data_IF_328136682921
#
_entry.id   IF_328136682921
#
_cell.length_a   1.000
_cell.length_b   1.000
_cell.length_c   1.000
_cell.angle_alpha   90.00
_cell.angle_beta   90.00
_cell.angle_gamma   90.00
#
_symmetry.space_group_name_H-M   'P 1'
#
loop_
_entity.id
_entity.type
_entity.pdbx_description
1 polymer ?
#
# COMPACT_ATOMS: atom_id res chain seq x y z
N UNK A 1 -16.75 -22.73 -6.48
CA UNK A 1 -16.69 -21.39 -6.69
C UNK A 1 -15.58 -20.60 -5.33
N UNK A 2 -14.99 -19.58 -5.69
CA UNK A 2 -14.02 -19.49 -4.82
C UNK A 2 -14.68 -18.29 -3.59
N UNK A 3 -14.55 -18.67 -2.22
CA UNK A 3 -15.06 -18.08 -0.94
C UNK A 3 -13.85 -17.33 -0.36
N UNK A 4 -14.42 -16.02 -0.07
CA UNK A 4 -13.44 -14.86 0.85
C UNK A 4 -12.84 -15.55 2.00
N UNK A 5 -12.97 -17.15 2.58
CA UNK A 5 -12.36 -17.82 3.53
C UNK A 5 -12.22 -19.25 3.19
N UNK A 6 -11.68 -19.42 1.50
CA UNK A 6 -10.91 -20.20 1.15
C UNK A 6 -9.66 -19.67 1.14
N UNK A 7 -8.35 -20.78 1.70
CA UNK A 7 -7.54 -20.25 1.53
C UNK A 7 -6.64 -19.81 0.27
N UNK A 8 -4.98 -18.85 0.25
CA UNK A 8 -4.44 -18.43 -1.01
C UNK A 8 -3.42 -18.25 -0.30
N UNK A 9 -2.09 -18.19 -1.53
CA UNK A 9 -0.60 -18.14 -1.21
C UNK A 9 -0.60 -17.28 -1.90
N UNK A 10 0.24 -16.14 -1.15
CA UNK A 10 1.14 -15.46 -1.52
C UNK A 10 2.12 -15.22 -1.53
N UNK A 11 3.33 -15.00 -2.30
CA UNK A 11 4.66 -15.11 -2.29
C UNK A 11 5.14 -16.35 -1.21
N UNK A 12 4.56 -17.21 -1.52
CA UNK A 12 4.81 -18.79 -0.36
C UNK A 12 4.30 -18.42 0.95
N UNK A 13 3.34 -17.71 1.48
CA UNK A 13 2.77 -17.70 2.41
C UNK A 13 1.04 -18.17 2.26
N UNK A 14 0.91 -18.67 2.99
CA UNK A 14 -0.53 -19.49 2.80
C UNK A 14 -1.26 -19.03 4.04
N UNK A 15 -1.96 -18.05 3.50
CA UNK A 15 -3.30 -17.48 4.30
C UNK A 15 -4.28 -18.27 3.85
N UNK A 16 -5.09 -18.43 5.66
CA UNK A 16 -6.08 -18.74 5.52
C UNK A 16 -7.55 -18.54 5.12
N UNK A 17 -7.89 -17.10 4.32
CA UNK A 17 -8.71 -16.20 4.01
C UNK A 17 -8.13 -15.39 3.63
N UNK A 18 -9.19 -14.74 2.43
CA UNK A 18 -8.75 -13.93 1.38
C UNK A 18 -8.96 -12.42 1.25
N UNK A 19 -8.96 -11.99 3.29
CA UNK A 19 -9.32 -10.70 3.52
C UNK A 19 -8.45 -10.59 3.79
N UNK A 20 -7.42 -9.02 3.60
CA UNK A 20 -6.30 -8.55 4.13
C UNK A 20 -6.33 -6.91 4.48
N UNK A 21 -5.70 -6.80 5.19
CA UNK A 21 -5.40 -4.90 6.08
C UNK A 21 -5.12 -4.24 4.94
N UNK A 22 -5.76 -3.36 4.43
CA UNK A 22 -5.19 -2.50 2.92
C UNK A 22 -4.33 -1.64 3.76
N UNK A 23 -3.01 -0.87 3.58
CA UNK A 23 -2.50 -0.01 3.81
C UNK A 23 -3.36 1.53 3.82
N UNK A 24 -2.78 2.56 5.06
CA UNK A 24 -3.61 3.19 5.73
C UNK A 24 -3.01 4.02 6.60
N UNK A 25 -2.67 5.01 5.73
CA UNK A 25 -1.27 6.45 6.71
C UNK A 25 -2.09 7.03 7.73
N UNK A 26 -1.59 6.64 8.97
CA UNK A 26 -2.52 6.70 10.14
C UNK A 26 -1.48 8.08 10.71
N UNK A 27 -0.25 8.68 10.48
CA UNK A 27 -0.05 10.10 11.28
C UNK A 27 0.13 9.60 12.97
N UNK A 28 0.56 8.55 13.11
CA UNK A 28 1.15 7.98 14.77
C UNK A 28 2.47 7.57 14.83
N UNK A 29 3.48 7.75 14.06
CA UNK A 29 4.72 8.20 14.09
C UNK A 29 5.29 9.63 15.34
N UNK A 30 6.19 9.42 16.07
CA UNK A 30 6.77 10.52 16.73
C UNK A 30 7.58 11.60 15.87
N UNK A 31 8.27 12.41 15.98
CA UNK A 31 8.50 13.56 15.20
C UNK A 31 9.78 13.37 14.30
N UNK A 32 10.81 12.00 15.00
CA UNK A 32 11.56 11.47 13.86
C UNK A 32 11.03 10.60 13.05
N UNK A 33 9.94 10.23 13.05
CA UNK A 33 9.48 9.24 12.23
C UNK A 33 9.48 7.43 12.77
N UNK A 34 9.53 7.52 14.15
CA UNK A 34 9.82 6.47 14.71
C UNK A 34 8.23 5.85 14.76
N UNK A 35 7.66 4.96 14.99
CA UNK A 35 6.38 4.95 15.27
C UNK A 35 6.39 4.48 16.67
N UNK A 36 4.98 4.69 17.14
CA UNK A 36 4.70 5.14 19.08
C UNK A 36 4.29 3.61 18.97
N UNK A 37 4.17 3.08 20.76
CA UNK A 37 3.59 2.01 21.24
C UNK A 37 2.48 1.88 20.58
N UNK A 38 1.27 2.47 20.36
CA UNK A 38 0.12 2.32 19.99
C UNK A 38 -0.09 2.10 18.78
N UNK A 39 1.33 1.93 17.81
CA UNK A 39 1.25 1.60 16.46
C UNK A 39 1.36 -0.48 16.32
N UNK A 40 2.07 -0.36 17.39
CA UNK A 40 2.25 -2.26 17.89
C UNK A 40 1.12 -2.51 18.42
N UNK A 41 0.40 -2.05 19.02
CA UNK A 41 -1.15 -2.41 19.51
C UNK A 41 -2.15 -2.57 18.73
N UNK A 42 -2.08 -1.34 17.64
CA UNK A 42 -3.04 -1.02 16.15
C UNK A 42 -3.04 -2.57 15.39
N UNK A 43 -1.49 -2.72 15.24
CA UNK A 43 -1.70 -3.88 14.14
C UNK A 43 -1.96 -4.86 15.09
N UNK A 44 -1.36 -5.48 16.05
CA UNK A 44 -1.49 -6.30 16.74
C UNK A 44 -2.99 -6.76 16.93
N UNK A 45 -3.79 -5.61 17.01
CA UNK A 45 -5.37 -5.92 17.16
C UNK A 45 -5.98 -6.26 15.62
N UNK A 46 -5.01 -5.71 15.10
CA UNK A 46 -5.88 -6.16 13.45
C UNK A 46 -5.42 -7.74 13.24
N UNK A 47 -3.81 -8.28 13.84
CA UNK A 47 -3.74 -9.49 13.10
C UNK A 47 -4.98 -11.17 14.15
N UNK A 48 -6.17 -10.58 14.51
CA UNK A 48 -7.10 -11.13 15.48
C UNK A 48 -7.32 -12.25 14.74
N UNK A 49 -7.21 -13.22 13.92
CA UNK A 49 -7.38 -14.27 12.98
C UNK A 49 -6.23 -14.45 12.26
N UNK A 50 -5.18 -15.61 12.96
CA UNK A 50 -4.28 -16.44 12.23
C UNK A 50 -4.32 -16.67 10.44
N UNK A 51 -3.30 -16.11 10.15
CA UNK A 51 -3.41 -16.31 8.86
C UNK A 51 -3.89 -15.28 7.83
N UNK A 52 -4.23 -13.79 8.61
CA UNK A 52 -4.25 -12.67 7.96
C UNK A 52 -2.91 -12.33 7.35
N UNK A 53 -3.38 -11.55 6.41
CA UNK A 53 -2.04 -10.58 5.72
C UNK A 53 -2.77 -9.53 5.97
N UNK A 54 -1.52 -8.74 6.51
CA UNK A 54 -1.83 -7.13 6.84
C UNK A 54 -0.56 -6.10 6.17
N UNK A 55 -0.82 -5.08 5.39
CA UNK A 55 -0.06 -4.43 4.89
C UNK A 55 -0.30 -3.10 5.49
N UNK A 56 1.23 -2.60 6.02
CA UNK A 56 1.39 -1.40 6.69
C UNK A 56 1.13 -0.21 5.89
N UNK A 57 0.92 1.37 6.89
CA UNK A 57 1.18 2.42 6.42
C UNK A 57 2.07 2.72 5.11
N UNK A 58 1.88 3.55 4.48
CA UNK A 58 2.91 4.24 3.71
C UNK A 58 4.10 4.65 4.48
N UNK A 59 5.00 4.02 4.70
CA UNK A 59 6.33 4.06 5.48
C UNK A 59 7.88 4.98 4.30
N UNK A 60 8.10 5.93 5.05
CA UNK A 60 9.27 6.44 4.04
C UNK A 60 10.46 5.63 3.74
N UNK A 61 10.73 5.67 2.52
CA UNK A 61 11.88 4.72 2.54
C UNK A 61 13.38 5.51 2.91
N UNK A 62 13.21 7.05 2.87
CA UNK A 62 14.39 8.27 3.31
C UNK A 62 13.85 9.21 3.58
N UNK A 63 14.83 10.01 4.20
CA UNK A 63 14.24 11.72 4.87
C UNK A 63 14.03 12.32 3.51
N UNK A 64 14.37 12.62 2.06
CA UNK A 64 13.88 12.61 0.98
C UNK A 64 13.00 12.03 0.30
N UNK A 65 11.87 11.10 0.77
CA UNK A 65 11.01 10.62 0.22
C UNK A 65 10.26 11.27 0.89
N UNK A 66 10.17 11.45 2.14
CA UNK A 66 9.16 11.88 3.10
C UNK A 66 8.19 13.59 2.75
N UNK A 67 8.23 14.28 3.64
CA UNK A 67 7.70 15.61 3.17
C UNK A 67 6.16 15.59 4.00
N UNK A 68 6.27 15.01 5.30
CA UNK A 68 4.87 14.76 6.08
C UNK A 68 4.95 14.36 7.26
N UNK A 69 4.48 15.21 8.38
CA UNK A 69 4.70 14.59 9.47
C UNK A 69 4.64 13.51 10.02
N UNK A 70 5.17 12.76 11.03
CA UNK A 70 4.52 11.84 11.84
C UNK A 70 3.92 10.61 11.19
N UNK A 71 4.36 10.57 9.87
CA UNK A 71 4.31 9.22 9.56
C UNK A 71 5.54 8.62 9.75
N UNK A 72 5.82 7.28 9.21
CA UNK A 72 7.30 6.68 10.07
C UNK A 72 8.09 6.19 8.65
N UNK A 73 8.93 6.56 9.17
CA UNK A 73 10.38 5.92 8.34
C UNK A 73 10.86 4.33 8.24
N UNK A 74 11.71 3.68 7.41
CA UNK A 74 12.22 3.02 7.79
C UNK A 74 13.73 3.21 7.23
N UNK A 75 14.67 4.15 7.15
CA UNK A 75 15.83 4.46 6.77
C UNK A 75 16.48 4.72 8.49
N UNK A 76 16.14 4.48 9.83
CA UNK A 76 17.20 4.77 10.55
C UNK A 76 17.29 3.22 11.99
N UNK A 77 17.91 3.17 12.46
CA UNK A 77 18.32 2.06 13.70
C UNK A 77 17.42 2.19 14.81
N UNK A 78 16.63 3.26 15.17
CA UNK A 78 15.51 3.64 15.74
C UNK A 78 13.97 2.80 15.12
N UNK A 79 13.72 3.47 13.83
CA UNK A 79 12.78 2.99 13.17
C UNK A 79 12.99 1.25 12.85
N UNK A 80 14.03 1.12 12.56
CA UNK A 80 14.01 -0.64 12.51
C UNK A 80 13.90 -1.32 13.44
N UNK A 81 14.15 -0.79 15.03
CA UNK A 81 13.68 -1.27 16.21
C UNK A 81 12.07 -1.17 16.69
N UNK A 82 11.98 -0.15 16.19
CA UNK A 82 10.14 0.13 16.61
C UNK A 82 9.16 -1.04 15.49
N UNK A 83 9.50 -0.79 14.51
CA UNK A 83 8.62 -1.98 13.79
C UNK A 83 9.45 -3.37 14.31
N UNK A 84 10.09 -3.82 14.79
CA UNK A 84 10.36 -5.00 14.80
C UNK A 84 9.46 -5.36 16.09
N UNK A 85 8.97 -4.55 17.46
CA UNK A 85 8.28 -4.75 17.87
C UNK A 85 6.46 -5.10 17.36
N UNK A 86 6.25 -4.26 16.23
CA UNK A 86 5.29 -3.97 15.29
C UNK A 86 5.08 -5.70 15.23
N UNK A 87 6.05 -6.44 13.93
CA UNK A 87 6.25 -7.45 13.38
C UNK A 87 6.07 -8.64 14.88
N UNK A 88 7.10 -8.47 15.13
CA UNK A 88 6.71 -9.39 16.65
C UNK A 88 5.18 -9.87 17.14
N UNK A 89 4.53 -8.91 17.39
CA UNK A 89 3.34 -8.79 18.10
C UNK A 89 2.37 -9.27 16.99
N UNK A 90 2.47 -8.91 15.51
CA UNK A 90 1.82 -9.55 14.32
C UNK A 90 2.01 -11.23 14.16
N UNK A 91 3.29 -11.54 14.41
CA UNK A 91 3.70 -13.08 14.20
C UNK A 91 3.28 -13.61 15.33
N UNK A 92 3.33 -13.22 16.65
CA UNK A 92 3.07 -14.15 17.55
C UNK A 92 1.43 -14.34 17.31
N UNK A 93 0.61 -13.62 16.59
CA UNK A 93 -0.63 -14.22 16.50
C UNK A 93 -0.78 -14.96 15.04
N UNK A 94 0.18 -15.65 14.96
CA UNK A 94 0.14 -16.24 13.66
C UNK A 94 -0.52 -15.53 12.07
N UNK A 95 -0.52 -14.59 11.95
CA UNK A 95 -0.42 -13.27 11.16
C UNK A 95 0.75 -13.04 10.38
N UNK A 96 0.89 -12.62 9.23
CA UNK A 96 1.70 -11.95 8.54
C UNK A 96 1.58 -10.16 8.32
N UNK A 97 2.92 -9.66 7.80
CA UNK A 97 2.53 -8.04 7.73
C UNK A 97 3.84 -8.01 6.69
N UNK A 98 3.55 -6.76 5.82
CA UNK A 98 3.96 -6.31 4.42
C UNK A 98 4.64 -4.42 4.81
N UNK A 99 5.72 -4.23 4.76
CA UNK A 99 5.91 -3.18 4.87
C UNK A 99 5.43 -1.89 3.62
N UNK A 100 4.83 -1.16 3.21
CA UNK A 100 4.38 -0.46 2.27
C UNK A 100 5.41 0.52 2.05
N UNK A 101 6.63 0.12 1.01
CA UNK A 101 7.76 1.78 0.94
C UNK A 101 7.05 2.60 0.01
N UNK A 102 7.65 4.01 0.47
CA UNK A 102 6.70 5.00 0.24
C UNK A 102 7.75 6.36 -0.18
N UNK A 103 7.49 6.87 -1.55
CA UNK A 103 7.92 8.38 -1.50
C UNK A 103 7.06 9.46 -2.33
N UNK A 104 6.89 10.46 -1.72
CA UNK A 104 5.87 11.27 -1.37
C UNK A 104 5.80 11.94 -3.58
N UNK A 105 7.20 12.27 -3.99
CA UNK A 105 7.35 13.00 -4.96
C UNK A 105 6.92 14.89 -4.63
N UNK A 106 6.42 15.28 -5.76
CA UNK A 106 5.21 16.29 -5.49
C UNK A 106 4.20 16.50 -5.42
N UNK A 107 3.85 15.20 -4.39
CA UNK A 107 2.83 15.36 -2.82
C UNK A 107 3.00 15.86 -1.75
N UNK A 108 4.75 15.57 -1.58
CA UNK A 108 5.15 16.31 -0.08
C UNK A 108 5.34 17.63 0.18
N UNK A 109 4.95 17.97 1.40
CA UNK A 109 4.63 19.25 2.00
C UNK A 109 6.29 20.29 2.16
N UNK A 110 6.11 20.77 1.01
CA UNK A 110 7.70 21.32 0.45
C UNK A 110 8.35 22.13 1.78
N UNK A 111 7.75 22.82 2.66
CA UNK A 111 8.26 23.23 4.02
C UNK A 111 8.82 22.46 4.85
N UNK A 112 8.16 21.48 5.20
CA UNK A 112 8.95 20.12 6.35
C UNK A 112 10.02 19.43 5.28
N UNK A 113 9.89 19.29 3.82
CA UNK A 113 11.32 18.98 2.90
C UNK A 113 12.27 19.54 3.06
N UNK A 114 12.00 21.29 3.27
CA UNK A 114 13.49 22.14 3.51
C UNK A 114 13.83 22.53 4.91
N UNK A 115 12.70 22.33 5.75
CA UNK A 115 13.53 22.09 7.15
C UNK A 115 14.09 20.95 7.44
N UNK A 116 14.09 19.83 6.77
CA UNK A 116 15.42 18.54 6.63
C UNK A 116 16.58 18.65 5.40
N UNK A 117 16.47 20.30 5.09
CA UNK A 117 17.16 20.16 3.88
C UNK A 117 17.28 19.03 2.69
N UNK A 118 15.73 19.06 2.17
CA UNK A 118 15.70 18.28 0.70
C UNK A 118 14.35 19.28 -0.05
N UNK A 119 14.30 19.62 -1.51
CA UNK A 119 13.59 20.03 -2.02
C UNK A 119 12.97 19.04 -2.58
N UNK A 120 11.54 19.75 -3.02
CA UNK A 120 10.24 19.19 -3.56
C UNK A 120 10.77 18.54 -4.89
N UNK A 121 10.43 17.39 -5.29
CA UNK A 121 11.00 16.46 -6.38
C UNK A 121 9.75 16.02 -6.84
N UNK A 122 10.22 15.38 -7.94
CA UNK A 122 8.91 14.65 -9.27
C UNK A 122 9.53 14.44 -10.24
N UNK A 123 8.66 13.72 -11.41
CA UNK A 123 9.06 13.14 -12.76
C UNK A 123 9.51 14.28 -13.42
N UNK A 124 8.54 15.42 -13.64
CA UNK A 124 8.57 16.51 -14.38
C UNK A 124 8.21 17.86 -13.23
N UNK A 125 8.06 18.92 -13.30
CA UNK A 125 8.04 20.11 -13.20
C UNK A 125 7.03 20.52 -13.17
N UNK A 126 5.86 19.59 -12.89
CA UNK A 126 4.80 19.82 -13.13
C UNK A 126 3.42 19.50 -11.49
N UNK A 127 2.97 21.20 -11.05
CA UNK A 127 3.24 21.28 -9.44
C UNK A 127 1.48 20.61 -9.09
N UNK A 128 0.86 20.04 -8.35
CA UNK A 128 -0.17 20.33 -7.82
C UNK A 128 -0.90 21.28 -7.68
N UNK A 129 -2.40 21.78 -7.37
CA UNK A 129 -2.91 22.50 -7.68
C UNK A 129 -2.33 23.10 -5.74
N UNK A 130 -2.05 24.44 -5.84
CA UNK A 130 -1.55 25.36 -4.20
C UNK A 130 -0.01 24.97 -3.99
N UNK A 131 0.66 23.92 -4.54
CA UNK A 131 2.00 23.17 -4.18
C UNK A 131 2.80 24.09 -4.90
N UNK A 132 4.59 24.22 -4.79
CA UNK A 132 5.58 25.03 -5.46
C UNK A 132 5.74 24.01 -6.51
N UNK A 133 6.64 24.74 -7.30
CA UNK A 133 6.65 24.16 -8.64
C UNK A 133 7.90 23.09 -8.07
N UNK A 134 7.89 21.48 -8.31
CA UNK A 134 8.44 20.30 -8.01
C UNK A 134 10.08 20.69 -8.71
N UNK A 135 10.81 20.21 -8.67
CA UNK A 135 12.56 20.02 -9.37
C UNK A 135 12.26 18.63 -10.34
N UNK A 136 12.32 18.47 -11.06
CA UNK A 136 12.81 17.30 -12.11
C UNK A 136 13.88 16.84 -11.53
N UNK A 137 13.65 14.98 -11.18
CA UNK A 137 14.74 14.53 -10.89
C UNK A 137 15.57 14.22 -12.13
N UNK A 138 17.09 14.44 -11.63
CA UNK A 138 17.98 14.02 -12.41
C UNK A 138 18.46 12.46 -12.87
N UNK A 139 18.88 12.01 -13.51
CA UNK A 139 19.34 11.14 -13.48
C UNK A 139 20.14 10.09 -12.34
N UNK A 140 21.05 10.92 -11.99
CA UNK A 140 21.50 10.55 -10.49
C UNK A 140 20.30 10.38 -9.45
N UNK A 141 19.58 11.43 -9.80
CA UNK A 141 18.48 11.24 -8.60
C UNK A 141 17.75 9.81 -8.60
N UNK A 142 16.85 9.81 -10.15
CA UNK A 142 16.30 8.69 -10.01
C UNK A 142 17.47 7.61 -9.37
N UNK A 143 18.61 7.06 -9.91
CA UNK A 143 19.25 6.48 -9.47
C UNK A 143 18.66 5.72 -7.91
N UNK A 144 19.27 7.71 -7.29
CA UNK A 144 19.21 6.92 -5.73
C UNK A 144 17.96 7.16 -5.15
N UNK A 145 17.22 7.21 -5.86
CA UNK A 145 15.47 6.85 -5.06
C UNK A 145 15.03 5.23 -5.11
N UNK A 146 15.85 5.18 -6.40
CA UNK A 146 15.90 3.19 -6.54
C UNK A 146 16.61 2.56 -5.62
N UNK A 147 18.13 3.01 -5.38
CA UNK A 147 18.72 2.48 -4.20
C UNK A 147 18.32 2.93 -3.13
N UNK A 148 17.39 3.95 -2.58
CA UNK A 148 17.01 3.93 -1.10
C UNK A 148 15.44 3.32 -1.08
N UNK A 149 14.42 2.88 -2.27
CA UNK A 149 13.46 1.73 -1.99
C UNK A 149 14.15 0.54 -1.87
N UNK A 150 15.28 -0.24 -2.52
CA UNK A 150 16.47 -0.95 -2.27
C UNK A 150 16.79 -1.24 -0.94
N UNK A 151 17.21 -0.18 -0.12
CA UNK A 151 17.81 -0.07 1.17
C UNK A 151 16.81 -0.27 1.86
N UNK A 152 15.66 0.94 1.90
CA UNK A 152 14.18 0.47 2.72
C UNK A 152 13.76 -0.89 2.91
N UNK A 153 13.81 -1.88 1.52
CA UNK A 153 13.15 -2.91 1.62
C UNK A 153 14.42 -4.26 2.54
N UNK A 154 15.16 -3.68 2.47
CA UNK A 154 16.80 -4.32 3.30
C UNK A 154 16.35 -4.68 4.63
N UNK A 155 16.33 -3.23 5.54
CA UNK A 155 15.67 -2.42 6.48
C UNK A 155 14.30 -3.32 6.90
N UNK A 156 13.41 -3.34 6.31
CA UNK A 156 12.09 -3.76 6.30
C UNK A 156 12.10 -5.25 6.84
N UNK A 157 12.80 -6.05 6.07
CA UNK A 157 12.92 -7.75 6.43
C UNK A 157 13.81 -7.99 7.34
N UNK A 158 14.98 -6.75 7.85
CA UNK A 158 15.91 -6.71 9.26
C UNK A 158 14.35 -6.35 10.44
N UNK A 159 13.94 -5.52 10.02
CA UNK A 159 12.68 -5.29 10.85
C UNK A 159 11.84 -6.26 11.32
N UNK A 160 11.88 -7.91 10.72
CA UNK A 160 11.18 -9.06 10.29
C UNK A 160 10.02 -8.78 9.83
N UNK A 161 9.43 -7.79 8.49
CA UNK A 161 8.39 -7.77 7.80
C UNK A 161 8.73 -9.31 7.13
N UNK A 162 7.53 -9.99 6.33
CA UNK A 162 7.56 -10.59 5.83
C UNK A 162 7.51 -10.86 4.56
N UNK A 163 7.40 -8.97 3.97
CA UNK A 163 7.88 -8.40 2.81
C UNK A 163 7.52 -7.01 2.64
N UNK A 164 7.45 -6.52 1.58
CA UNK A 164 7.25 -5.33 0.91
C UNK A 164 6.27 -4.80 0.09
N UNK A 165 5.49 -3.94 -0.51
CA UNK A 165 5.10 -3.48 -0.84
C UNK A 165 5.43 -2.42 -1.75
N UNK A 166 5.33 -1.94 -3.02
CA UNK A 166 5.90 -0.78 -3.89
C UNK A 166 4.94 0.04 -3.43
N UNK A 167 4.95 1.08 -3.26
CA UNK A 167 3.74 2.09 -2.97
C UNK A 167 4.08 3.14 -5.14
N UNK A 168 3.13 1.92 -6.34
CA UNK A 168 3.21 2.97 -7.71
C UNK A 168 2.04 3.25 -7.57
N UNK A 169 1.43 4.17 -6.47
CA UNK A 169 -0.11 3.99 -6.99
C UNK A 169 -0.49 5.99 -6.28
N UNK A 170 -1.93 6.27 -6.38
CA UNK A 170 -2.08 7.34 -5.82
C UNK A 170 -1.41 8.45 -6.07
N UNK A 171 -0.46 9.09 -7.40
CA UNK A 171 -0.17 9.59 -7.93
C UNK A 171 1.12 10.45 -6.82
N UNK A 172 1.43 9.41 -5.95
CA UNK A 172 2.79 9.31 -5.26
C UNK A 172 4.43 8.72 -6.29
N UNK A 173 5.82 9.05 -6.22
CA UNK A 173 6.61 9.38 -6.66
C UNK A 173 6.57 8.05 -8.02
N UNK A 174 6.49 6.83 -7.62
CA UNK A 174 6.35 5.89 -9.33
C UNK A 174 5.34 6.23 -10.03
N UNK A 175 3.98 6.99 -9.69
CA UNK A 175 2.65 6.82 -10.28
C UNK A 175 2.93 7.97 -10.64
N UNK A 176 3.90 9.14 -10.38
CA UNK A 176 4.07 10.84 -11.19
C UNK A 176 5.35 10.35 -12.22
N UNK A 177 5.95 9.11 -12.50
CA UNK A 177 6.73 8.72 -13.50
C UNK A 177 5.92 8.02 -14.32
N UNK A 178 4.92 7.20 -14.01
CA UNK A 178 4.04 6.07 -14.58
C UNK A 178 3.27 7.07 -15.61
N UNK A 179 2.29 8.00 -14.82
CA UNK A 179 1.19 8.81 -15.64
C UNK A 179 1.85 9.74 -16.13
N UNK A 180 1.48 10.11 -18.10
CA UNK A 180 1.81 11.23 -19.24
C UNK A 180 0.75 12.81 -17.97
N UNK A 181 -0.32 12.89 -17.15
CA UNK A 181 -0.62 14.07 -17.12
C UNK A 181 0.50 14.33 -15.78
N UNK A 182 1.70 13.84 -15.31
CA UNK A 182 2.86 14.56 -14.28
C UNK A 182 4.09 13.97 -15.11
N UNK A 183 4.24 13.40 -15.96
CA UNK A 183 5.68 13.34 -16.67
C UNK A 183 5.71 13.71 -17.77
N UNK A 184 6.30 14.57 -18.15
CA UNK A 184 6.59 15.44 -19.34
C UNK A 184 8.16 15.11 -19.42
N UNK A 185 8.26 14.77 -19.19
CA UNK A 185 10.02 14.19 -19.53
C UNK A 185 10.12 13.65 -21.13
N UNK A 186 11.25 13.55 -21.83
CA UNK A 186 11.78 13.38 -23.25
C UNK A 186 13.00 12.64 -22.89
N UNK A 187 13.51 12.03 -21.95
CA UNK A 187 14.23 11.41 -22.24
C UNK A 187 13.73 9.77 -21.91
N UNK A 188 15.29 8.80 -21.35
CA UNK A 188 15.05 7.21 -21.32
C UNK A 188 13.78 7.17 -19.82
N UNK A 189 13.14 8.25 -19.31
CA UNK A 189 12.35 8.12 -18.58
C UNK A 189 10.64 8.57 -18.21
N UNK A 190 10.92 9.19 -19.73
CA UNK A 190 10.01 9.75 -20.25
C UNK A 190 9.37 9.84 -21.64
N UNK A 191 7.85 10.20 -22.24
CA UNK A 191 7.82 10.75 -23.61
C UNK A 191 7.18 9.21 -24.34
N UNK A 192 7.03 8.35 -23.60
CA UNK A 192 6.69 6.90 -24.36
C UNK A 192 6.19 6.16 -23.17
N UNK A 193 5.20 5.25 -23.29
CA UNK A 193 4.98 4.26 -22.70
C UNK A 193 5.89 3.82 -21.78
N UNK A 194 6.49 3.21 -22.55
CA UNK A 194 7.99 2.01 -22.25
C UNK A 194 8.12 2.82 -21.46
N UNK A 195 8.85 3.95 -21.45
CA UNK A 195 9.73 4.73 -20.84
C UNK A 195 9.33 5.07 -19.63
N UNK A 196 8.09 5.83 -19.32
CA UNK A 196 7.40 6.22 -18.30
C UNK A 196 7.09 4.92 -17.29
N UNK A 197 7.14 3.58 -17.27
CA UNK A 197 6.90 2.59 -16.93
C UNK A 197 8.21 2.20 -15.80
N UNK A 198 9.22 2.71 -17.33
CA UNK A 198 10.61 2.16 -16.64
C UNK A 198 11.25 2.58 -15.08
N UNK A 199 10.63 3.76 -14.74
CA UNK A 199 11.01 4.09 -13.08
C UNK A 199 10.38 2.49 -12.41
N UNK A 200 9.01 2.61 -12.03
CA UNK A 200 8.32 1.36 -11.37
C UNK A 200 9.05 0.44 -11.52
N UNK A 201 9.03 -0.24 -12.59
CA UNK A 201 9.74 -1.57 -13.20
C UNK A 201 11.42 -1.40 -11.96
N UNK A 202 12.43 -0.93 -12.35
CA UNK A 202 13.61 -0.83 -12.20
C UNK A 202 13.67 -0.73 -10.16
N UNK A 203 12.47 0.16 -9.85
CA UNK A 203 12.23 0.28 -8.66
C UNK A 203 11.78 -1.50 -8.11
N UNK A 204 10.96 -2.16 -8.80
CA UNK A 204 10.70 -3.14 -8.11
C UNK A 204 11.83 -4.11 -8.50
N UNK A 205 12.24 -4.19 -9.74
CA UNK A 205 13.45 -5.16 -9.75
C UNK A 205 14.52 -4.96 -8.77
N UNK A 206 14.92 -3.37 -8.27
CA UNK A 206 15.82 -3.43 -7.41
C UNK A 206 15.48 -4.06 -6.07
N UNK A 207 14.20 -3.91 -5.34
CA UNK A 207 13.20 -4.28 -4.72
C UNK A 207 13.49 -5.76 -4.63
N UNK A 208 13.40 -6.77 -5.64
CA UNK A 208 13.17 -7.76 -5.39
C UNK A 208 14.65 -8.43 -5.47
N UNK A 209 15.55 -7.83 -6.35
CA UNK A 209 17.01 -8.04 -5.95
C UNK A 209 17.72 -8.31 -4.35
N UNK A 210 17.23 -7.18 -4.12
CA UNK A 210 17.66 -6.99 -2.63
C UNK A 210 16.86 -8.03 -1.57
N UNK A 211 15.15 -8.70 -1.89
CA UNK A 211 14.87 -9.24 -0.80
C UNK A 211 14.10 -10.34 -1.04
N UNK A 212 14.46 -10.64 -2.35
CA UNK A 212 13.75 -11.76 -3.41
C UNK A 212 12.15 -11.67 -3.80
N UNK A 213 11.82 -11.68 -5.05
CA UNK A 213 10.95 -11.37 -5.83
C UNK A 213 9.38 -11.74 -5.18
N UNK A 214 9.46 -12.87 -4.56
CA UNK A 214 8.50 -13.34 -3.29
C UNK A 214 8.07 -12.93 -1.86
N UNK A 215 9.07 -11.77 -1.69
CA UNK A 215 8.38 -10.77 -0.82
C UNK A 215 7.96 -9.74 -1.36
N UNK A 216 7.93 -9.24 -2.14
CA UNK A 216 7.48 -8.11 -3.24
C UNK A 216 6.48 -8.10 -3.40
N UNK A 217 5.17 -6.81 -3.29
CA UNK A 217 4.11 -6.56 -3.55
C UNK A 217 3.94 -5.12 -4.87
N UNK A 218 3.59 -5.23 -5.54
CA UNK A 218 3.66 -3.70 -6.07
C UNK A 218 2.08 -3.32 -6.24
N UNK A 219 1.87 -1.78 -5.83
CA UNK A 219 0.40 -1.21 -5.83
C UNK A 219 0.14 -0.21 -6.75
N UNK A 220 -0.91 -0.42 -7.43
CA UNK A 220 -1.44 0.75 -8.71
C UNK A 220 -2.95 0.96 -8.45
N UNK A 221 -3.61 2.45 -9.31
CA UNK A 221 -4.32 2.50 -8.94
C UNK A 221 -4.95 3.60 -10.62
N UNK A 222 -4.89 2.87 -11.44
CA UNK A 222 -4.97 2.88 -12.76
C UNK A 222 -6.22 4.07 -13.14
N UNK A 223 -7.38 4.46 -12.66
CA UNK A 223 -8.75 5.10 -12.67
C UNK A 223 -8.77 5.84 -11.45
N UNK A 224 -7.67 6.45 -10.75
CA UNK A 224 -7.71 7.44 -9.59
C UNK A 224 -7.91 8.76 -10.08
N UNK A 225 -8.02 9.53 -9.91
CA UNK A 225 -7.64 10.91 -9.91
C UNK A 225 -7.29 12.08 -9.26
N UNK A 226 -7.11 10.78 -8.13
CA UNK A 226 -6.32 11.83 -6.92
C UNK A 226 -4.84 12.10 -6.96
N UNK A 227 -4.28 13.36 -6.29
CA UNK A 227 -3.10 14.23 -6.70
C UNK A 227 -2.83 14.42 -7.74
N UNK A 228 -4.35 14.61 -8.99
CA UNK A 228 -3.96 14.97 -10.25
C UNK A 228 -3.69 13.66 -11.37
N UNK A 229 -3.87 12.52 -10.77
CA UNK A 229 -3.59 11.44 -11.91
C UNK A 229 -4.98 11.03 -12.29
N UNK A 230 -4.90 10.12 -13.53
CA UNK A 230 -6.04 9.12 -14.37
C UNK A 230 -5.72 10.23 -15.25
N UNK A 231 -4.94 8.93 -16.21
CA UNK A 231 -4.74 9.31 -17.59
C UNK A 231 -6.47 9.18 -18.69
N UNK A 232 -5.93 10.11 -19.65
CA UNK A 232 -7.53 9.81 -20.43
C UNK A 232 -7.64 8.52 -20.89
N UNK A 233 -6.52 7.47 -21.28
CA UNK A 233 -6.77 5.76 -21.76
C UNK A 233 -5.55 5.56 -20.95
N UNK A 234 -5.74 5.08 -19.34
CA UNK A 234 -4.73 4.49 -18.63
C UNK A 234 -4.37 2.86 -19.18
N UNK A 235 -5.54 2.15 -19.27
CA UNK A 235 -5.03 0.94 -19.91
C UNK A 235 -3.50 0.62 -20.82
N UNK A 236 -3.57 1.07 -21.88
CA UNK A 236 -2.51 0.66 -22.13
C UNK A 236 -0.55 0.68 -21.43
N UNK A 237 -1.03 2.09 -20.63
CA UNK A 237 0.36 2.21 -19.64
C UNK A 237 0.31 1.39 -18.92
N UNK A 238 -0.99 1.16 -17.93
CA UNK A 238 -0.85 0.00 -16.92
C UNK A 238 -0.40 -1.64 -17.40
N UNK A 239 -1.05 -1.81 -18.37
CA UNK A 239 -0.77 -2.69 -19.20
C UNK A 239 0.83 -3.25 -19.58
N UNK A 240 1.29 -2.32 -19.70
CA UNK A 240 3.00 -2.36 -20.37
C UNK A 240 3.58 -2.39 -19.25
N UNK A 241 3.11 -2.03 -18.25
CA UNK A 241 4.02 -1.74 -16.43
C UNK A 241 3.84 -3.21 -15.78
N UNK A 242 2.43 -4.19 -16.34
CA UNK A 242 2.49 -5.39 -15.30
C UNK A 242 3.38 -5.96 -16.26
N UNK A 243 3.42 -6.17 -17.51
CA UNK A 243 4.30 -6.65 -18.83
C UNK A 243 5.55 -6.94 -18.01
N UNK A 244 6.02 -5.32 -17.62
CA UNK A 244 7.13 -5.56 -16.92
C UNK A 244 7.68 -5.81 -16.00
N UNK A 245 6.44 -6.09 -14.80
CA UNK A 245 6.57 -6.27 -13.65
C UNK A 245 6.66 -7.76 -13.62
N UNK A 246 5.55 -8.60 -14.69
CA UNK A 246 5.77 -10.06 -14.66
C UNK A 246 6.82 -10.75 -14.36
N UNK A 247 7.73 -10.81 -15.25
CA UNK A 247 8.96 -11.72 -15.31
C UNK A 247 9.61 -11.52 -14.14
N UNK A 248 9.47 -9.96 -13.02
CA UNK A 248 9.84 -10.46 -11.70
C UNK A 248 9.68 -11.64 -11.01
N UNK A 249 8.45 -12.15 -11.37
CA UNK A 249 7.69 -13.17 -10.10
C UNK A 249 7.37 -12.78 -8.80
N UNK A 250 7.16 -11.27 -9.25
CA UNK A 250 6.33 -10.59 -7.77
C UNK A 250 5.23 -11.60 -6.99
N UNK A 251 5.17 -11.46 -5.75
CA UNK A 251 4.51 -11.57 -4.65
C UNK A 251 3.02 -11.34 -5.54
N UNK A 252 2.26 -10.47 -5.16
CA UNK A 252 1.27 -9.78 -6.13
C UNK A 252 1.35 -8.61 -6.57
N UNK A 253 -0.26 -8.58 -7.40
CA UNK A 253 -0.30 -6.76 -7.88
C UNK A 253 -1.60 -6.65 -7.26
N UNK A 254 -1.32 -5.15 -6.40
CA UNK A 254 -2.30 -4.71 -5.49
C UNK A 254 -3.11 -3.67 -6.80
N UNK A 255 -4.35 -3.85 -6.68
CA UNK A 255 -4.94 -3.13 -7.88
C UNK A 255 -6.31 -2.46 -6.70
N UNK A 256 -6.18 -1.18 -6.83
CA UNK A 256 -7.37 -0.03 -6.56
C UNK A 256 -8.23 0.15 -7.72
N UNK A 257 -9.43 -0.38 -7.03
CA UNK A 257 -10.60 -0.03 -7.98
C UNK A 257 -11.08 1.30 -8.25
N UNK A 258 -11.69 1.60 -9.93
CA UNK A 258 -12.41 2.99 -9.94
C UNK A 258 -13.15 4.05 -8.78
N UNK A 259 -13.74 3.40 -8.23
CA UNK A 259 -14.48 4.06 -7.15
C UNK A 259 -14.10 4.48 -5.95
N UNK A 260 -12.63 4.57 -5.99
CA UNK A 260 -11.81 5.04 -5.05
C UNK A 260 -10.79 6.62 -5.73
N UNK A 261 -10.94 7.61 -4.83
CA UNK A 261 -9.73 9.03 -4.69
C UNK A 261 -9.48 8.80 -3.48
N UNK A 262 -8.13 8.35 -3.10
CA UNK A 262 -6.98 8.60 -2.26
C UNK A 262 -8.06 7.87 -0.87
N UNK A 263 -8.88 8.76 0.12
CA UNK A 263 -9.35 8.23 1.02
C UNK A 263 -11.08 7.97 0.87
N UNK A 264 -11.26 8.55 -0.32
CA UNK A 264 -12.44 8.83 -0.42
C UNK A 264 -13.20 7.66 -1.45
N UNK A 265 -14.50 7.52 -1.51
CA UNK A 265 -15.43 6.32 -2.84
C UNK A 265 -15.74 7.57 -3.31
N UNK A 266 -15.70 7.39 -5.11
CA UNK A 266 -16.42 8.41 -5.47
C UNK A 266 -17.53 7.43 -6.92
N UNK A 267 -18.43 8.33 -7.60
CA UNK A 267 -19.57 7.29 -8.10
C UNK A 267 -18.86 6.43 -8.97
N UNK A 268 -19.78 5.53 -9.42
CA UNK A 268 -19.31 4.11 -10.00
C UNK A 268 -18.94 4.68 -11.42
N UNK A 269 -18.29 4.51 -12.23
CA UNK A 269 -17.65 4.64 -13.57
C UNK A 269 -18.10 3.42 -14.33
N UNK A 270 -17.73 3.66 -15.41
CA UNK A 270 -18.17 2.17 -16.63
C UNK A 270 -17.04 1.69 -16.71
N UNK A 271 -15.64 2.27 -16.08
CA UNK A 271 -14.27 1.72 -16.18
C UNK A 271 -14.04 0.43 -15.09
N UNK A 272 -12.99 -0.16 -15.58
CA UNK A 272 -12.75 -1.55 -15.29
C UNK A 272 -11.33 -2.08 -14.86
N UNK A 273 -11.12 -2.64 -13.76
CA UNK A 273 -9.89 -3.24 -13.45
C UNK A 273 -9.53 -4.76 -14.09
N UNK A 274 -11.10 -5.65 -14.82
CA UNK A 274 -11.15 -6.27 -14.74
C UNK A 274 -9.36 -7.33 -16.15
N UNK A 275 -9.13 -6.47 -16.96
CA UNK A 275 -9.07 -6.43 -18.04
C UNK A 275 -6.95 -6.97 -17.29
N UNK A 276 -6.66 -5.79 -16.44
CA UNK A 276 -5.13 -5.63 -15.82
C UNK A 276 -5.36 -7.35 -14.79
N UNK A 277 -6.86 -7.25 -14.27
CA UNK A 277 -6.77 -8.56 -13.10
C UNK A 277 -6.11 -9.46 -13.90
N UNK A 278 -6.71 -9.90 -14.83
CA UNK A 278 -6.81 -10.97 -15.95
C UNK A 278 -6.11 -11.54 -16.27
N UNK A 279 -5.27 -10.57 -17.06
CA UNK A 279 -3.85 -10.27 -17.42
C UNK A 279 -2.91 -10.73 -16.37
N UNK A 280 -3.15 -10.35 -14.99
CA UNK A 280 -1.87 -11.05 -14.13
C UNK A 280 -2.20 -11.80 -13.29
N UNK A 281 -3.32 -12.24 -13.60
CA UNK A 281 -3.88 -13.66 -12.38
C UNK A 281 -3.51 -14.62 -13.45
N UNK A 282 -2.97 -14.30 -14.83
CA UNK A 282 -2.12 -15.58 -15.31
C UNK A 282 -0.79 -16.55 -14.76
N UNK A 283 -0.14 -15.40 -14.20
CA UNK A 283 0.86 -15.65 -13.55
C UNK A 283 0.95 -15.43 -11.86
N UNK A 284 0.21 -14.70 -11.37
CA UNK A 284 0.57 -14.45 -10.19
C UNK A 284 -0.62 -13.98 -9.04
N UNK A 285 -0.34 -13.36 -7.65
CA UNK A 285 -1.68 -13.19 -7.21
C UNK A 285 -1.87 -12.43 -7.41
N UNK A 286 -3.53 -11.50 -7.20
CA UNK A 286 -4.04 -10.10 -7.02
C UNK A 286 -4.92 -9.75 -5.96
N UNK A 287 -4.27 -8.43 -5.10
CA UNK A 287 -4.99 -8.20 -3.82
C UNK A 287 -6.24 -6.70 -4.41
N UNK A 288 -7.04 -6.93 -4.58
CA UNK A 288 -7.93 -5.86 -5.17
C UNK A 288 -8.57 -5.17 -3.99
N UNK A 289 -8.47 -3.34 -3.93
CA UNK A 289 -8.85 -3.15 -2.71
C UNK A 289 -10.07 -1.84 -3.35
N UNK A 290 -10.52 -1.19 -2.90
CA UNK A 290 -11.49 -0.14 -2.97
C UNK A 290 -13.04 -0.14 -2.58
N UNK A 291 -13.25 0.29 -2.05
CA UNK A 291 -15.29 0.30 -1.62
C UNK A 291 -15.84 -0.67 -1.14
N UNK A 292 -15.23 -1.95 -0.92
CA UNK A 292 -15.63 -3.55 -0.87
C UNK A 292 -16.18 -3.38 0.75
N UNK A 293 -17.29 -3.51 0.39
CA UNK A 293 -18.48 -4.55 1.11
C UNK A 293 -18.05 -5.71 1.66
N UNK A 294 -18.48 -6.49 2.58
CA UNK A 294 -18.70 -8.02 3.14
C UNK A 294 -19.05 -8.96 1.77
N UNK A 295 -19.83 -8.41 1.25
CA UNK A 295 -21.22 -8.83 0.51
C UNK A 295 -20.20 -8.66 -1.12
N UNK A 296 -19.63 -7.27 -1.72
CA UNK A 296 -19.87 -7.24 -2.74
C UNK A 296 -18.15 -7.62 -2.73
N UNK A 297 -17.43 -7.75 -1.99
CA UNK A 297 -15.99 -8.99 -2.03
C UNK A 297 -15.88 -9.99 -2.74
N UNK A 298 -17.64 -11.09 -1.03
CA UNK A 298 -17.95 -12.38 -1.49
C UNK A 298 -18.50 -12.52 -3.31
N UNK A 299 -19.04 -11.72 -3.73
CA UNK A 299 -19.35 -11.68 -5.00
C UNK A 299 -18.43 -11.64 -6.30
N UNK A 300 -17.60 -10.63 -5.91
CA UNK A 300 -16.28 -10.46 -6.67
C UNK A 300 -15.13 -11.71 -6.75
N UNK A 301 -15.55 -12.19 -5.29
CA UNK A 301 -14.48 -13.65 -5.55
C UNK A 301 -15.00 -14.57 -6.37
N UNK A 302 -16.41 -14.58 -6.29
CA UNK A 302 -16.92 -15.60 -6.75
C UNK A 302 -16.47 -15.97 -8.76
N UNK A 303 -17.31 -14.19 -8.93
CA UNK A 303 -16.87 -14.07 -10.42
C UNK A 303 -15.39 -14.33 -11.05
N UNK A 304 -13.93 -14.04 -10.46
CA UNK A 304 -13.30 -15.14 -10.74
C UNK A 304 -12.59 -16.49 -10.79
N UNK A 305 -13.95 -16.94 -10.26
CA UNK A 305 -13.72 -18.85 -10.52
C UNK A 305 -12.39 -19.42 -9.58
N UNK A 306 -11.53 -19.57 -10.21
CA UNK A 306 -10.69 -20.09 -9.50
C UNK A 306 -9.24 -19.49 -9.16
N UNK A 307 -8.87 -17.97 -9.80
CA UNK A 307 -7.89 -17.00 -10.34
C UNK A 307 -7.89 -16.56 -8.62
N UNK A 308 -6.11 -16.53 -8.69
CA UNK A 308 -5.31 -16.14 -6.94
C UNK A 308 -5.84 -15.02 -6.86
N UNK A 309 -7.17 -14.56 -6.04
CA UNK A 309 -7.51 -12.84 -6.10
C UNK A 309 -7.67 -12.78 -4.75
N UNK A 310 -7.14 -11.63 -4.07
CA UNK A 310 -7.76 -11.65 -2.71
C UNK A 310 -7.74 -9.82 -2.20
N UNK A 311 -9.03 -9.43 -1.02
CA UNK A 311 -9.59 -8.32 -1.17
C UNK A 311 -8.84 -7.73 0.12
N UNK A 312 -9.10 -6.33 -0.11
CA UNK A 312 -8.10 -5.45 0.79
C UNK A 312 -9.12 -4.66 1.35
N UNK A 313 -9.62 -4.67 2.49
CA UNK A 313 -10.43 -3.58 3.23
C UNK A 313 -9.54 -2.44 4.11
N UNK A 314 -9.71 -1.05 3.88
CA UNK A 314 -9.26 -0.23 4.26
C UNK A 314 -10.20 0.70 5.80
N UNK A 315 -11.00 1.15 5.57
CA UNK A 315 -12.07 2.06 6.38
C UNK A 315 -12.73 1.04 7.14
N UNK A 316 -13.31 -0.02 6.72
CA UNK A 316 -14.08 -1.19 7.44
C UNK A 316 -13.02 -1.87 8.40
N UNK A 317 -12.08 -2.07 8.36
CA UNK A 317 -10.66 -2.90 8.81
C UNK A 317 -10.48 -1.79 9.77
N UNK A 318 -10.01 -0.66 9.62
CA UNK A 318 -9.84 0.44 10.46
C UNK A 318 -10.73 0.09 11.81
N UNK A 319 -12.06 0.28 11.48
CA UNK A 319 -13.24 0.47 12.80
C UNK A 319 -13.18 -1.06 13.26
N UNK A 320 -12.78 -1.92 12.33
CA UNK A 320 -13.37 -3.56 12.75
C UNK A 320 -11.38 -4.34 12.85
N UNK A 321 -10.77 -3.99 14.08
CA UNK A 321 -9.83 -5.34 14.38
C UNK A 321 -10.30 -6.31 14.40
N UNK A 322 -11.02 -6.86 14.61
CA UNK A 322 -12.06 -8.30 14.13
C UNK A 322 -12.52 -8.64 13.17
N UNK A 323 -12.28 -7.65 11.94
CA UNK A 323 -13.09 -7.81 10.74
C UNK A 323 -13.02 -8.72 10.32
N UNK A 324 -12.35 -9.85 9.86
CA UNK A 324 -11.95 -10.92 9.24
C UNK A 324 -13.40 -12.21 9.82
N UNK A 325 -13.13 -12.13 11.26
CA UNK A 325 -14.20 -12.83 12.12
C UNK A 325 -15.52 -11.86 12.06
N UNK A 326 -16.09 -10.76 11.90
CA UNK A 326 -16.88 -10.48 11.73
C UNK A 326 -17.60 -10.73 10.21
N UNK A 327 -17.10 -11.17 9.16
CA UNK A 327 -17.37 -11.18 7.88
C UNK A 327 -17.94 -12.81 8.42
N UNK A 328 -17.12 -13.36 8.65
CA UNK A 328 -17.43 -15.34 8.77
C UNK A 328 -18.76 -15.33 9.90
N UNK A 329 -18.71 -14.68 11.09
CA UNK A 329 -19.75 -14.67 11.73
C UNK A 329 -21.42 -14.09 10.97
N UNK A 330 -20.92 -13.12 9.98
CA UNK A 330 -22.32 -12.57 9.67
C UNK A 330 -22.79 -10.84 10.36
N UNK A 331 -21.53 -11.00 11.41
CA UNK A 331 -21.83 -10.10 12.34
C UNK A 331 -21.91 -8.55 11.83
N UNK A 332 -22.40 -7.73 12.46
CA UNK A 332 -22.58 -5.81 11.97
C UNK A 332 -20.94 -5.43 12.29
N UNK A 333 -21.01 -4.40 11.29
CA UNK A 333 -19.26 -3.76 11.66
C UNK A 333 -19.82 -2.75 12.31
N UNK A 334 -18.52 -2.34 13.00
CA UNK A 334 -18.67 -0.91 13.65
C UNK A 334 -18.71 0.28 12.32
N UNK A 335 -19.02 1.22 12.49
CA UNK A 335 -18.80 2.23 11.80
C UNK A 335 -17.51 3.08 12.03
N UNK A 336 -16.90 3.66 11.00
CA UNK A 336 -15.43 4.71 11.19
C UNK A 336 -15.87 5.65 11.12
N UNK A 337 -15.45 6.55 11.91
CA UNK A 337 -15.27 8.06 11.89
C UNK A 337 -13.68 8.57 10.95
N UNK A 338 -14.47 9.66 10.01
CA UNK A 338 -13.17 10.25 9.56
C UNK A 338 -12.71 11.30 10.01
N UNK A 339 -12.95 12.15 11.20
CA UNK A 339 -12.46 12.88 11.85
C UNK A 339 -11.51 12.43 12.29
N UNK A 340 -11.41 11.32 12.69
CA UNK A 340 -10.37 10.64 13.26
C UNK A 340 -8.79 10.18 12.63
N UNK A 341 -9.48 10.00 11.13
CA UNK A 341 -8.21 9.29 10.21
C UNK A 341 -6.81 10.12 10.17
N UNK A 342 -6.58 11.64 10.50
CA UNK A 342 -5.39 12.14 10.74
C UNK A 342 -5.32 12.61 11.54
N UNK A 343 -5.51 12.22 12.90
CA UNK A 343 -4.98 12.71 14.54
C UNK A 343 -3.97 12.69 14.60
N UNK A 344 -2.66 13.08 14.31
CA UNK A 344 -1.38 13.14 14.64
C UNK A 344 -0.62 12.69 16.59
N UNK A 345 -0.36 11.76 16.23
CA UNK A 345 -0.06 10.64 17.55
C UNK A 345 -1.05 10.45 18.42
N UNK A 346 -2.38 10.44 18.43
CA UNK A 346 -3.91 10.46 19.08
C UNK A 346 -4.06 9.01 18.80
N UNK A 347 -4.23 7.90 19.78
CA UNK A 347 -5.07 6.68 19.98
C UNK A 347 -6.37 6.44 20.07
N UNK A 348 -6.89 8.11 20.00
CA UNK A 348 -8.59 8.12 19.39
C UNK A 348 -8.85 7.84 18.11
N UNK A 349 -9.84 7.05 17.91
CA UNK A 349 -10.07 6.29 16.63
C UNK A 349 -9.02 5.87 16.29
N UNK A 350 -8.26 5.03 17.07
CA UNK A 350 -6.92 3.99 15.75
C UNK A 350 -7.53 2.65 16.91
N UNK A 351 -6.84 2.68 18.15
CA UNK A 351 -6.59 1.68 19.03
C UNK A 351 -7.71 1.24 20.08
N UNK A 352 -8.87 2.43 19.91
CA UNK A 352 -9.87 2.25 20.42
C UNK A 352 -11.49 1.57 19.85
N UNK A 353 -11.32 1.53 19.14
CA UNK A 353 -12.31 0.56 18.30
C UNK A 353 -12.54 -0.62 19.08
N UNK A 354 -13.70 -1.09 19.76
CA UNK A 354 -14.27 -2.32 20.08
C UNK A 354 -13.74 -3.49 19.24
N UNK A 355 -13.57 -4.35 19.52
CA UNK A 355 -14.06 -5.74 19.32
C UNK A 355 -14.83 -6.08 19.57
N UNK A 356 -15.69 -7.20 18.74
CA UNK A 356 -17.24 -8.21 18.91
C UNK A 356 -16.98 -8.46 20.39
N UNK A 357 -18.35 -8.59 20.94
CA UNK A 357 -18.64 -9.37 21.48
C UNK A 357 -18.62 -10.96 21.62
N UNK A 358 -18.37 -11.45 20.43
CA UNK A 358 -19.02 -12.97 19.99
C UNK A 358 -17.31 -12.79 20.58
N UNK A 359 -16.03 -12.18 19.68
CA UNK A 359 -14.40 -12.80 19.35
C UNK A 359 -13.90 -12.49 20.76
N UNK A 360 -14.73 -11.61 21.29
CA UNK A 360 -13.88 -11.53 23.03
C UNK A 360 -14.72 -12.80 23.64
N UNK A 361 -15.96 -13.54 23.81
CA UNK A 361 -16.39 -14.45 24.35
C UNK A 361 -15.50 -15.65 24.13
N UNK A 362 -14.81 -15.97 22.57
CA UNK A 362 -14.04 -17.00 22.41
C UNK A 362 -12.56 -16.85 23.07
N UNK A 363 -11.92 -15.68 22.39
CA UNK A 363 -10.58 -15.49 23.27
C UNK A 363 -10.90 -15.74 24.75
N UNK A 364 -11.85 -15.10 25.56
CA UNK A 364 -11.14 -15.02 26.93
C UNK A 364 -11.72 -16.94 27.55
N UNK A 365 -11.47 -17.87 26.66
CA UNK A 365 -11.36 -18.89 27.06
C UNK A 365 -10.47 -20.19 25.99
N UNK A 366 -9.86 -19.19 25.12
CA UNK A 366 -8.56 -19.89 24.88
C UNK A 366 -7.40 -19.55 25.87
#
# INVERSE_FOLDING_TARGET
MSSLFDPISIGGIDLKHRIVLAPLTRVRADDNGVPLDIVTEYYSQRASVPGTLLITEGTFISHRAGGRLNVPGIYTDEQIKSWRNVTEAVHAKGCYIFCQLWALGRAADAKVLEASGHGLVSSSDVPLPDSPVPLPLTEKGIRAFIEDYAMAAKNAIEAGFDGVEVHGANGYLPDQFLQDTCNRRNDGWGGSVGNRSRFGAEVAAAVAAAVGPQRVGYRVSPWSPFQGMRMNDPLPQFLDLADKLKPLGLAYLHVVEPRVSGSQTIEASSDQTDLLVNVWTTHGTVILAGGFTPKSAQDRSRSYGNSSVAFAFGRSFLANPDLPFRISEGLPLNDYDRSTFYTPKDPIGYVDYPFSREYLKITARA
#
